data_IF_288738116464
#
_entry.id   IF_288738116464
#
_cell.length_a   1.000
_cell.length_b   1.000
_cell.length_c   1.000
_cell.angle_alpha   90.00
_cell.angle_beta   90.00
_cell.angle_gamma   90.00
#
_symmetry.space_group_name_H-M   'P 1'
#
loop_
_entity.id
_entity.type
_entity.pdbx_description
1 polymer ?
#
# COMPACT_ATOMS: atom_id res chain seq x y z
N UNK A 1 19.41 8.30 2.75
CA UNK A 1 19.07 7.20 3.09
C UNK A 1 17.86 7.73 3.88
N UNK A 2 17.29 8.11 4.59
CA UNK A 2 16.50 8.41 5.89
C UNK A 2 15.69 9.35 5.16
N UNK A 3 15.87 10.69 4.72
CA UNK A 3 15.29 11.22 4.26
C UNK A 3 14.24 10.58 3.02
N UNK A 4 15.18 9.85 1.97
CA UNK A 4 14.23 8.89 0.99
C UNK A 4 13.47 8.07 1.63
N UNK A 5 13.79 7.39 2.60
CA UNK A 5 12.67 6.62 3.27
C UNK A 5 11.26 6.75 3.87
N UNK A 6 11.30 8.07 4.28
CA UNK A 6 10.32 9.38 4.74
C UNK A 6 9.69 10.14 4.01
N UNK A 7 10.08 9.83 2.60
CA UNK A 7 9.50 10.40 1.29
C UNK A 7 8.83 9.77 0.61
N UNK A 8 9.58 8.40 0.62
CA UNK A 8 8.51 7.08 0.03
C UNK A 8 7.50 6.22 0.90
N UNK A 9 7.56 6.26 2.38
CA UNK A 9 6.54 6.22 2.90
C UNK A 9 5.33 6.87 3.17
N UNK A 10 5.66 8.57 2.69
CA UNK A 10 4.98 9.25 2.53
C UNK A 10 4.17 9.45 1.28
N UNK A 11 4.64 9.34 0.74
CA UNK A 11 3.94 9.18 -0.73
C UNK A 11 3.78 7.88 -1.08
N UNK A 12 3.87 6.74 -0.42
CA UNK A 12 3.06 5.47 -0.89
C UNK A 12 1.78 5.58 -0.13
N UNK A 13 2.08 5.75 1.40
CA UNK A 13 0.75 6.18 1.98
C UNK A 13 -0.15 7.57 1.13
N UNK A 14 0.21 8.35 0.71
CA UNK A 14 -0.68 9.49 0.45
C UNK A 14 -1.62 8.59 -1.18
N UNK A 15 -0.73 8.10 -1.78
CA UNK A 15 -0.81 7.25 -3.03
C UNK A 15 -1.72 6.42 -2.76
N UNK A 16 -1.85 5.56 -1.60
CA UNK A 16 -2.42 4.69 -0.87
C UNK A 16 -4.06 5.30 -0.82
N UNK A 17 -4.48 5.91 -0.12
CA UNK A 17 -5.31 6.69 0.56
C UNK A 17 -6.12 7.81 -0.34
N UNK A 18 -5.08 8.19 -1.48
CA UNK A 18 -5.98 9.03 -2.27
C UNK A 18 -6.47 7.75 -3.43
N UNK A 19 -6.13 7.00 -4.09
CA UNK A 19 -6.55 6.14 -4.89
C UNK A 19 -8.26 5.39 -4.45
N UNK A 20 -8.27 5.36 -3.22
CA UNK A 20 -9.19 4.67 -2.67
C UNK A 20 -10.65 5.48 -2.92
N UNK A 21 -10.07 7.36 -2.51
CA UNK A 21 -11.36 7.88 -3.26
C UNK A 21 -11.64 8.33 -4.63
N UNK A 22 -10.07 8.33 -5.33
CA UNK A 22 -10.38 8.90 -6.80
C UNK A 22 -11.17 7.80 -7.39
N UNK A 23 -10.95 6.27 -6.93
CA UNK A 23 -11.43 5.14 -7.58
C UNK A 23 -13.12 5.33 -7.23
N UNK A 24 -13.39 5.63 -6.12
CA UNK A 24 -15.09 5.27 -5.28
C UNK A 24 -15.78 6.86 -5.98
N UNK A 25 -14.99 7.46 -6.84
CA UNK A 25 -15.52 9.07 -7.40
C UNK A 25 -15.72 8.46 -8.91
N UNK A 26 -14.74 7.50 -9.52
CA UNK A 26 -14.87 7.17 -10.66
C UNK A 26 -15.65 6.08 -11.03
N UNK A 27 -16.03 5.49 -9.88
CA UNK A 27 -16.78 4.58 -10.15
C UNK A 27 -18.56 5.49 -9.98
N UNK A 28 -18.77 6.32 -9.40
CA UNK A 28 -20.23 6.92 -9.59
C UNK A 28 -21.09 6.84 -10.77
N UNK A 29 -20.74 7.58 -12.03
CA UNK A 29 -21.50 7.80 -13.36
C UNK A 29 -21.51 6.46 -13.99
N UNK A 30 -21.01 5.36 -13.45
CA UNK A 30 -21.48 4.07 -14.20
C UNK A 30 -22.37 3.09 -12.97
N UNK A 31 -21.87 3.00 -11.65
CA UNK A 31 -22.48 2.00 -10.72
C UNK A 31 -23.40 2.58 -9.73
N UNK A 32 -23.27 4.10 -9.73
CA UNK A 32 -24.50 5.30 -8.54
C UNK A 32 -23.54 5.04 -7.18
N UNK A 33 -24.24 6.03 -6.37
CA UNK A 33 -24.12 6.32 -5.38
C UNK A 33 -24.71 5.88 -4.04
N UNK A 34 -24.82 4.10 -4.46
CA UNK A 34 -25.42 3.60 -3.41
C UNK A 34 -24.00 2.81 -2.15
N UNK A 35 -24.71 2.69 -1.18
CA UNK A 35 -24.16 1.86 -0.04
C UNK A 35 -23.82 0.73 -0.64
N UNK A 36 -23.92 -0.20 -1.57
CA UNK A 36 -23.57 -1.24 -1.85
C UNK A 36 -22.33 -1.08 -2.68
N UNK A 37 -22.36 0.03 -3.78
CA UNK A 37 -21.23 0.09 -4.29
C UNK A 37 -19.87 0.77 -3.19
N UNK A 38 -20.18 1.24 -2.05
CA UNK A 38 -19.13 1.67 -1.37
C UNK A 38 -18.72 0.76 -0.32
N UNK A 39 -19.61 -0.07 -0.11
CA UNK A 39 -19.02 -1.10 0.82
C UNK A 39 -18.15 -1.95 0.23
N UNK A 40 -18.56 -2.43 -1.30
CA UNK A 40 -17.89 -3.27 -2.39
C UNK A 40 -16.00 -2.69 -2.53
N UNK A 41 -16.57 -1.55 -2.58
CA UNK A 41 -14.94 -0.83 -2.61
C UNK A 41 -14.07 -0.91 -0.84
N UNK A 42 -14.65 -1.10 -0.06
CA UNK A 42 -13.85 -0.74 1.16
C UNK A 42 -13.49 -2.51 1.62
N UNK A 43 -14.73 -2.99 0.78
CA UNK A 43 -14.19 -4.79 1.66
C UNK A 43 -13.12 -5.36 0.50
N UNK A 44 -12.86 -4.71 -0.92
CA UNK A 44 -11.71 -5.13 -1.67
C UNK A 44 -10.09 -3.64 -1.07
N UNK A 45 -10.77 -2.81 -0.56
CA UNK A 45 -9.57 -2.35 -0.38
C UNK A 45 -8.80 -2.97 0.94
N UNK A 46 -9.94 -2.97 2.32
CA UNK A 46 -9.19 -3.62 3.36
C UNK A 46 -8.97 -5.06 2.95
N UNK A 47 -9.51 -6.11 2.07
CA UNK A 47 -9.07 -7.58 1.67
C UNK A 47 -7.38 -7.09 1.39
N UNK A 48 -7.10 -6.00 0.60
CA UNK A 48 -5.79 -6.23 -0.36
C UNK A 48 -5.03 -5.83 0.74
N UNK A 49 -5.30 -4.75 1.54
CA UNK A 49 -4.86 -4.28 2.50
C UNK A 49 -4.02 -5.51 3.53
N UNK A 50 -5.07 -6.00 3.88
CA UNK A 50 -5.08 -7.20 4.47
C UNK A 50 -3.73 -8.46 4.00
N UNK A 51 -3.16 -8.39 2.67
CA UNK A 51 -2.87 -9.43 1.54
C UNK A 51 -1.50 -8.89 1.75
N UNK A 52 -1.73 -7.22 1.52
CA UNK A 52 -0.29 -6.69 1.77
C UNK A 52 0.68 -6.52 2.93
N UNK A 53 -0.27 -6.32 4.21
CA UNK A 53 0.61 -6.89 5.41
C UNK A 53 0.92 -8.14 5.35
N UNK A 54 0.16 -9.32 5.08
CA UNK A 54 0.58 -10.66 5.00
C UNK A 54 1.96 -10.69 4.20
N UNK A 55 2.22 -10.06 3.07
CA UNK A 55 3.19 -10.25 2.47
C UNK A 55 4.09 -9.28 3.08
N UNK A 56 4.21 -8.69 3.81
CA UNK A 56 5.30 -7.86 4.93
C UNK A 56 5.94 -8.45 5.39
N UNK A 57 4.69 -9.30 6.33
CA UNK A 57 5.34 -10.33 7.38
C UNK A 57 6.10 -11.53 6.92
N UNK A 58 5.81 -12.08 5.64
CA UNK A 58 6.54 -13.25 4.97
C UNK A 58 7.56 -12.34 4.77
N UNK A 59 7.89 -11.37 4.46
CA UNK A 59 9.30 -10.52 4.08
C UNK A 59 9.62 -10.34 5.11
N UNK A 60 9.43 -10.22 6.13
CA UNK A 60 10.40 -9.75 7.70
C UNK A 60 10.46 -10.98 8.27
N UNK A 61 10.43 -12.12 7.68
CA UNK A 61 10.61 -13.52 8.15
C UNK A 61 12.25 -14.12 7.80
N UNK A 62 13.09 -13.33 6.50
CA UNK A 62 13.87 -13.52 5.84
C UNK A 62 14.98 -13.58 6.30
N UNK A 63 16.34 -13.82 6.18
CA UNK A 63 17.35 -13.41 7.45
C UNK A 63 18.02 -12.73 6.19
N UNK A 64 18.56 -12.15 5.20
CA UNK A 64 18.91 -11.78 4.48
C UNK A 64 17.72 -10.80 3.58
N UNK A 65 17.82 -9.43 3.57
CA UNK A 65 17.31 -8.39 2.93
C UNK A 65 17.58 -8.22 1.75
N UNK A 66 18.51 -8.70 1.30
CA UNK A 66 18.59 -7.95 -0.11
C UNK A 66 18.17 -8.61 -1.28
N UNK A 67 17.95 -9.93 -1.35
CA UNK A 67 17.29 -10.82 -2.62
C UNK A 67 16.04 -10.43 -2.69
N UNK A 68 15.66 -9.88 -1.03
CA UNK A 68 14.17 -9.81 -1.09
C UNK A 68 13.49 -8.65 -1.50
N UNK A 69 14.36 -7.90 -0.90
CA UNK A 69 14.16 -6.33 -1.55
C UNK A 69 14.36 -6.03 -3.15
N UNK A 70 15.52 -6.61 -3.59
CA UNK A 70 15.62 -6.79 -5.10
C UNK A 70 13.91 -6.90 -5.89
N UNK A 71 13.75 -8.05 -5.07
CA UNK A 71 12.23 -8.82 -5.90
C UNK A 71 10.82 -7.62 -5.56
N UNK A 72 11.25 -7.36 -4.39
CA UNK A 72 10.23 -6.08 -3.82
C UNK A 72 10.37 -4.95 -4.51
N UNK A 73 11.41 -4.76 -5.20
CA UNK A 73 11.76 -3.31 -6.14
C UNK A 73 11.18 -3.43 -7.79
N UNK A 74 11.31 -5.30 -8.08
CA UNK A 74 10.93 -5.26 -9.11
C UNK A 74 9.38 -5.41 -9.31
N UNK A 75 8.67 -5.95 -8.42
CA UNK A 75 6.72 -6.07 -8.13
C UNK A 75 6.43 -4.55 -8.25
N UNK A 76 7.02 -3.69 -7.71
CA UNK A 76 6.73 -2.06 -7.91
C UNK A 76 7.09 -1.51 -8.55
N UNK A 77 7.68 -1.98 -9.86
CA UNK A 77 7.58 -1.45 -10.98
C UNK A 77 6.63 -2.33 -11.97
N UNK A 78 6.05 -3.12 -11.46
CA UNK A 78 5.34 -4.43 -12.38
C UNK A 78 3.98 -3.44 -12.83
N UNK A 79 3.35 -3.08 -11.64
CA UNK A 79 2.00 -1.82 -11.81
C UNK A 79 2.09 -0.88 -13.45
N UNK A 80 3.52 -0.71 -13.82
CA UNK A 80 3.50 0.30 -14.42
C UNK A 80 2.94 -0.34 -15.99
N UNK A 81 3.56 -1.57 -16.19
CA UNK A 81 3.28 -2.10 -17.18
C UNK A 81 1.97 -1.72 -18.11
N UNK A 82 1.04 -1.62 -16.78
CA UNK A 82 -0.82 -1.58 -16.84
C UNK A 82 -1.45 -0.41 -16.94
N UNK A 83 0.06 0.84 -17.21
CA UNK A 83 -0.66 2.10 -17.19
C UNK A 83 -0.49 2.28 -18.89
N UNK A 84 -1.48 3.33 -19.25
CA UNK A 84 -2.43 4.30 -18.65
C UNK A 84 -3.98 3.09 -18.13
N UNK A 85 -4.03 2.93 -16.84
CA UNK A 85 -5.73 2.61 -16.47
C UNK A 85 -6.74 3.32 -17.29
N UNK A 86 -7.69 2.78 -17.95
CA UNK A 86 -8.39 3.02 -18.76
C UNK A 86 -9.70 3.32 -17.77
N UNK A 87 -10.03 4.82 -18.31
CA UNK A 87 -11.28 5.32 -16.96
C UNK A 87 -12.64 4.35 -17.73
N UNK A 88 -12.68 4.08 -18.97
CA UNK A 88 -14.19 4.16 -19.58
C UNK A 88 -14.82 2.09 -18.98
N UNK A 89 -13.68 1.86 -18.67
CA UNK A 89 -13.95 0.72 -18.03
C UNK A 89 -14.91 0.69 -16.75
N UNK A 90 -14.85 1.65 -15.74
CA UNK A 90 -15.98 2.55 -14.33
C UNK A 90 -16.75 2.62 -15.30
N UNK A 91 -17.17 2.97 -16.32
CA UNK A 91 -18.44 3.87 -16.79
C UNK A 91 -19.12 2.79 -17.84
N UNK A 92 -19.05 1.62 -17.43
CA UNK A 92 -19.86 0.90 -18.47
C UNK A 92 -19.79 -0.69 -17.56
N UNK A 93 -20.64 -0.45 -16.68
CA UNK A 93 -20.95 -1.66 -15.65
C UNK A 93 -21.90 -2.65 -16.46
N UNK A 94 -21.51 -3.94 -17.12
CA UNK A 94 -22.27 -4.87 -17.83
C UNK A 94 -23.76 -5.63 -17.19
N UNK A 95 -23.78 -5.29 -15.81
CA UNK A 95 -25.28 -5.72 -15.35
C UNK A 95 -25.44 -7.21 -15.21
N UNK A 96 -24.63 -7.93 -15.57
CA UNK A 96 -24.53 -9.45 -16.06
C UNK A 96 -24.18 -10.39 -15.14
N UNK A 97 -23.13 -9.97 -13.75
CA UNK A 97 -23.22 -10.22 -12.17
C UNK A 97 -23.93 -9.42 -11.43
N UNK A 98 -23.96 -9.84 -9.97
CA UNK A 98 -23.85 -9.56 -9.10
C UNK A 98 -22.95 -7.63 -9.03
N UNK A 99 -23.71 -6.85 -8.60
CA UNK A 99 -22.94 -5.24 -8.59
C UNK A 99 -21.40 -5.76 -7.63
N UNK A 100 -21.33 -6.61 -6.73
CA UNK A 100 -20.61 -6.65 -5.99
C UNK A 100 -19.32 -7.26 -6.66
N UNK A 101 -19.26 -8.55 -6.80
CA UNK A 101 -18.33 -9.32 -7.75
C UNK A 101 -17.67 -8.34 -8.94
N UNK A 102 -18.86 -7.76 -10.02
CA UNK A 102 -18.15 -7.14 -10.97
C UNK A 102 -17.56 -5.72 -10.42
N UNK A 103 -17.64 -4.69 -9.73
CA UNK A 103 -17.09 -4.18 -8.48
C UNK A 103 -15.77 -4.70 -8.25
N UNK A 104 -15.47 -5.68 -7.80
CA UNK A 104 -14.47 -6.57 -7.05
C UNK A 104 -13.14 -6.89 -8.40
N UNK A 105 -14.10 -7.50 -9.09
CA UNK A 105 -13.10 -7.68 -10.77
C UNK A 105 -12.88 -7.11 -10.69
N UNK A 106 -13.47 -5.45 -11.65
CA UNK A 106 -13.22 -4.03 -12.10
C UNK A 106 -11.81 -3.94 -10.88
N UNK A 107 -11.93 -3.68 -9.81
CA UNK A 107 -10.39 -3.35 -9.05
C UNK A 107 -9.82 -4.67 -8.99
N UNK A 108 -9.49 -5.32 -8.94
CA UNK A 108 -8.71 -6.31 -9.19
C UNK A 108 -8.06 -5.96 -10.06
N UNK A 109 -8.48 -6.43 -11.67
CA UNK A 109 -7.93 -6.38 -12.79
C UNK A 109 -7.42 -5.01 -12.84
N UNK A 110 -7.71 -3.64 -12.46
CA UNK A 110 -7.16 -2.30 -12.84
C UNK A 110 -6.05 -2.17 -11.75
N UNK A 111 -6.04 -1.44 -10.46
CA UNK A 111 -5.98 -0.97 -9.41
C UNK A 111 -5.32 -2.24 -8.47
N UNK A 112 -5.84 -3.37 -8.09
CA UNK A 112 -5.33 -4.48 -7.00
C UNK A 112 -3.95 -4.48 -7.06
N UNK A 113 -3.22 -4.84 -7.97
CA UNK A 113 -1.81 -5.48 -8.13
C UNK A 113 -1.02 -3.82 -7.40
N UNK A 114 -1.02 -2.90 -7.73
CA UNK A 114 -0.83 -1.55 -7.32
C UNK A 114 -0.59 -0.83 -5.98
N UNK A 115 -2.38 -1.04 -5.33
CA UNK A 115 -3.04 -1.37 -4.16
C UNK A 115 -1.99 -2.23 -3.45
N UNK A 116 -1.87 -3.42 -3.72
CA UNK A 116 -1.30 -4.35 -2.79
C UNK A 116 -0.35 -3.77 -2.48
N UNK A 117 1.01 -3.22 -3.49
CA UNK A 117 2.59 -3.15 -3.06
C UNK A 117 2.18 -1.76 -2.59
N UNK A 118 1.37 -0.86 -2.51
CA UNK A 118 0.95 0.09 -1.69
C UNK A 118 1.12 0.03 -0.22
N UNK A 119 0.31 -1.06 -0.04
CA UNK A 119 0.08 -1.37 1.24
C UNK A 119 1.19 -2.39 2.17
N UNK A 120 2.16 -2.64 1.14
CA UNK A 120 3.38 -3.28 1.94
C UNK A 120 4.10 -2.48 2.13
N UNK A 121 4.53 -1.48 1.66
CA UNK A 121 5.61 -0.21 1.51
C UNK A 121 5.80 0.19 2.88
N UNK A 122 5.04 0.58 3.50
CA UNK A 122 5.23 1.45 4.78
C UNK A 122 6.31 0.02 6.04
N UNK A 123 5.74 -1.12 6.00
CA UNK A 123 5.64 -2.49 6.95
C UNK A 123 7.34 -2.53 6.04
N UNK A 124 7.43 -2.58 4.80
CA UNK A 124 8.90 -3.60 4.42
C UNK A 124 10.00 -2.03 4.47
N UNK A 125 9.61 -1.08 4.50
CA UNK A 125 10.38 0.38 4.37
C UNK A 125 11.02 0.76 6.49
N UNK A 126 9.88 0.38 6.91
CA UNK A 126 10.23 0.14 8.60
C UNK A 126 11.74 -1.14 8.74
N UNK A 127 10.92 -2.43 7.82
CA UNK A 127 12.26 -3.31 8.35
C UNK A 127 13.69 -2.86 7.64
N UNK A 128 13.61 -2.46 6.30
CA UNK A 128 14.50 -2.19 6.04
C UNK A 128 15.53 -1.03 6.59
N UNK A 129 15.16 0.20 7.30
CA UNK A 129 15.66 0.88 8.51
C UNK A 129 16.07 0.71 9.58
N UNK A 130 15.43 -0.56 9.93
CA UNK A 130 15.90 -1.56 11.29
C UNK A 130 16.58 -2.33 10.92
N UNK A 131 16.95 -2.78 9.74
CA UNK A 131 18.16 -3.67 9.76
C UNK A 131 19.51 -2.72 8.92
N UNK A 132 19.46 -1.46 8.60
CA UNK A 132 20.26 -0.52 8.08
C UNK A 132 21.27 0.14 8.98
N UNK A 133 22.70 -0.40 8.89
CA UNK A 133 23.86 -0.07 9.87
C UNK A 133 23.75 1.42 9.96
N UNK A 134 23.81 2.35 8.84
CA UNK A 134 23.82 3.53 8.86
C UNK A 134 22.97 4.32 9.69
N UNK A 135 21.59 3.82 10.46
CA UNK A 135 19.95 4.29 10.54
C UNK A 135 19.91 3.16 12.12
N UNK A 136 21.12 2.48 12.70
CA UNK A 136 20.52 1.76 13.69
C UNK A 136 19.98 3.09 14.79
N UNK A 137 20.50 3.94 15.07
CA UNK A 137 20.07 4.91 15.94
C UNK A 137 19.27 5.64 16.07
N UNK A 138 18.08 5.45 14.60
CA UNK A 138 17.04 5.96 14.43
C UNK A 138 15.73 5.34 14.90
N UNK A 139 14.58 5.41 15.23
CA UNK A 139 13.68 4.84 15.69
C UNK A 139 12.59 4.72 14.41
N UNK A 140 12.44 3.53 14.11
CA UNK A 140 11.61 2.97 12.84
C UNK A 140 10.41 3.32 12.90
N UNK A 141 9.22 3.79 14.22
CA UNK A 141 8.42 4.09 14.08
C UNK A 141 7.93 5.73 13.69
N UNK A 142 8.89 6.31 13.65
CA UNK A 142 8.75 7.40 12.25
C UNK A 142 8.19 7.48 11.37
N UNK A 143 8.97 6.13 10.85
CA UNK A 143 8.16 6.16 9.18
C UNK A 143 6.76 6.13 9.58
N UNK A 144 6.32 4.86 10.35
CA UNK A 144 5.34 4.65 10.79
C UNK A 144 4.36 6.49 10.69
N UNK A 145 4.71 7.22 11.67
CA UNK A 145 4.33 8.21 11.88
C UNK A 145 4.33 8.84 10.79
N UNK A 146 5.26 9.17 9.94
CA UNK A 146 5.07 10.05 8.48
C UNK A 146 4.53 9.36 7.56
N UNK A 147 4.00 7.68 7.73
CA UNK A 147 3.18 6.96 6.87
C UNK A 147 1.76 7.46 6.93
N UNK A 148 1.08 7.86 8.18
CA UNK A 148 -0.07 7.77 8.88
C UNK A 148 -0.15 9.53 8.15
N UNK A 149 0.84 10.60 8.71
CA UNK A 149 0.71 11.95 7.95
C UNK A 149 0.30 12.19 6.91
N UNK A 150 1.01 11.18 5.42
CA UNK A 150 0.52 10.80 4.68
C UNK A 150 -0.53 10.50 4.10
N UNK A 151 -1.40 9.59 4.91
CA UNK A 151 -3.06 9.64 4.84
C UNK A 151 -3.99 10.54 5.47
N UNK A 152 -3.57 11.05 6.67
CA UNK A 152 -4.29 11.87 6.35
C UNK A 152 -3.69 13.34 5.77
N UNK A 153 -2.86 13.35 5.20
CA UNK A 153 -2.67 14.42 3.99
C UNK A 153 -3.68 14.39 2.92
N UNK A 154 -3.66 13.05 2.09
CA UNK A 154 -4.59 12.03 1.21
C UNK A 154 -6.04 12.47 1.26
N UNK A 155 -6.46 12.33 2.57
CA UNK A 155 -7.68 11.77 2.66
C UNK A 155 -8.22 13.50 3.44
N UNK A 156 -7.36 15.01 3.68
CA UNK A 156 -7.58 16.31 3.48
C UNK A 156 -7.73 16.55 2.22
N UNK A 157 -6.85 16.85 1.09
CA UNK A 157 -6.39 17.07 0.06
C UNK A 157 -7.46 16.76 -0.86
N UNK A 158 -7.95 15.57 -1.18
CA UNK A 158 -9.39 14.80 -1.75
C UNK A 158 -10.41 15.75 -1.88
N UNK A 159 -10.84 15.84 -0.86
CA UNK A 159 -12.22 16.72 -0.80
C UNK A 159 -12.02 18.45 -0.86
N UNK A 160 -10.90 18.44 -0.41
CA UNK A 160 -10.43 20.24 -0.08
C UNK A 160 -9.75 21.19 -1.27
N UNK A 161 -9.02 19.76 -2.11
CA UNK A 161 -7.93 20.14 -3.45
C UNK A 161 -8.14 19.68 -4.29
N UNK A 162 -8.14 18.22 -4.46
CA UNK A 162 -8.28 17.69 -5.71
C UNK A 162 -9.73 17.82 -6.26
N UNK A 163 -10.66 17.35 -5.74
CA UNK A 163 -11.78 17.68 -6.19
C UNK A 163 -12.65 18.79 -6.46
N UNK A 164 -12.16 20.17 -5.89
CA UNK A 164 -12.54 21.32 -6.70
C UNK A 164 -11.84 22.00 -8.01
N UNK A 165 -10.71 21.33 -7.71
CA UNK A 165 -9.54 22.01 -9.39
C UNK A 165 -9.20 21.34 -10.24
N UNK A 166 -9.50 19.60 -10.09
CA UNK A 166 -8.85 18.51 -11.20
C UNK A 166 -10.12 17.81 -11.47
N UNK A 167 -10.70 17.71 -12.55
CA UNK A 167 -11.06 16.53 -13.05
C UNK A 167 -10.60 15.39 -12.72
N UNK A 168 -11.38 13.95 -13.45
CA UNK A 168 -11.28 12.59 -13.04
C UNK A 168 -10.09 12.28 -13.85
N UNK A 169 -9.40 12.68 -14.69
CA UNK A 169 -8.88 12.27 -16.00
C UNK A 169 -7.10 12.78 -15.36
N UNK A 170 -7.35 13.88 -14.75
CA UNK A 170 -5.98 14.78 -14.20
C UNK A 170 -5.58 14.01 -13.03
N UNK A 171 -7.13 13.70 -12.03
CA UNK A 171 -6.28 13.11 -10.99
C UNK A 171 -5.57 11.20 -11.28
N UNK A 172 -6.12 10.38 -11.99
CA UNK A 172 -5.48 9.66 -12.25
C UNK A 172 -4.28 9.66 -12.88
N UNK A 173 -4.13 10.30 -13.88
CA UNK A 173 -2.89 11.06 -14.72
C UNK A 173 -2.20 11.82 -13.56
N UNK A 174 -2.36 12.65 -12.21
CA UNK A 174 -1.16 12.74 -11.39
C UNK A 174 -1.32 11.37 -11.00
N UNK A 175 -1.89 11.14 -9.98
CA UNK A 175 -1.81 9.75 -9.26
C UNK A 175 -0.69 8.84 -9.97
N UNK A 176 -0.75 8.23 -11.29
CA UNK A 176 0.70 7.37 -12.25
C UNK A 176 1.61 7.66 -12.25
N UNK A 177 2.14 9.30 -12.15
CA UNK A 177 3.14 10.16 -12.58
C UNK A 177 3.15 10.25 -10.45
N UNK A 178 2.87 10.11 -9.75
CA UNK A 178 3.06 9.73 -8.24
C UNK A 178 3.27 8.66 -7.97
N UNK A 179 2.77 7.51 -8.58
CA UNK A 179 3.49 6.31 -8.44
C UNK A 179 4.65 6.32 -9.27
N UNK A 180 4.96 6.63 -10.34
CA UNK A 180 6.02 6.63 -10.86
C UNK A 180 7.42 7.34 -10.32
N UNK A 181 7.12 7.74 -9.75
CA UNK A 181 7.76 8.68 -8.50
C UNK A 181 8.00 7.59 -7.42
N UNK A 182 7.23 7.31 -7.15
CA UNK A 182 7.05 6.39 -6.02
C UNK A 182 8.32 5.04 -6.25
N UNK A 183 8.08 4.56 -7.85
CA UNK A 183 8.66 3.19 -8.40
C UNK A 183 10.47 3.68 -8.11
N UNK A 184 10.53 5.18 -8.37
CA UNK A 184 11.95 5.70 -8.88
C UNK A 184 12.90 5.70 -7.42
N UNK A 185 11.92 6.14 -6.39
CA UNK A 185 12.12 6.05 -4.82
C UNK A 185 12.93 4.81 -4.31
N UNK A 186 11.72 3.77 -4.71
CA UNK A 186 12.23 2.71 -4.34
C UNK A 186 13.60 2.01 -5.16
N UNK A 187 13.71 2.09 -6.24
CA UNK A 187 15.13 2.14 -7.19
C UNK A 187 16.25 2.99 -6.58
N UNK A 188 16.36 3.53 -6.16
CA UNK A 188 17.27 4.87 -5.45
C UNK A 188 17.33 4.68 -4.09
N UNK A 189 16.35 3.30 -3.06
CA UNK A 189 17.00 2.56 -2.15
C UNK A 189 17.75 1.34 -2.17
N UNK A 190 17.36 1.00 -3.47
CA UNK A 190 18.32 0.41 -4.08
C UNK A 190 19.64 -0.09 -4.11
N UNK A 191 19.92 1.41 -4.50
CA UNK A 191 21.50 1.65 -5.34
C UNK A 191 22.40 1.69 -3.82
N UNK A 192 22.13 2.22 -3.07
CA UNK A 192 22.59 2.47 -1.68
C UNK A 192 23.85 0.91 -1.68
N UNK A 193 24.94 0.39 -1.87
CA UNK A 193 25.31 -0.94 -1.49
C UNK A 193 26.07 -0.46 -0.45
N UNK A 194 25.33 -0.58 0.82
CA UNK A 194 25.79 -1.21 2.16
C UNK A 194 24.84 -1.30 3.31
N UNK A 195 24.32 -2.63 2.47
CA UNK A 195 24.03 -3.00 3.77
C UNK A 195 24.86 -4.35 4.08
N UNK A 196 26.01 -4.04 5.29
CA UNK A 196 26.63 -4.87 6.07
C UNK A 196 25.33 -5.19 7.02
N UNK A 197 24.83 -6.63 6.81
CA UNK A 197 24.15 -7.52 7.66
C UNK A 197 25.17 -7.15 9.14
N UNK A 198 24.54 -7.02 9.82
CA UNK A 198 25.74 -6.97 11.30
C UNK A 198 24.80 -8.26 12.37
N UNK A 199 25.96 -9.20 11.76
CA UNK A 199 24.66 -10.46 13.05
C UNK A 199 24.66 -9.30 14.31
N UNK A 200 23.60 -9.91 14.98
CA UNK A 200 23.14 -9.06 15.79
C UNK A 200 23.89 -10.12 16.62
N UNK A 201 24.28 -10.26 17.73
CA UNK A 201 24.66 -11.53 19.02
C UNK A 201 23.06 -11.26 19.41
N UNK A 202 23.00 -12.81 19.25
CA UNK A 202 21.66 -13.45 19.80
C UNK A 202 21.48 -13.15 21.38
N UNK A 203 20.62 -11.65 21.40
CA UNK A 203 20.09 -11.52 22.36
C UNK A 203 19.41 -12.12 22.91
N UNK A 204 19.16 -13.22 23.85
CA UNK A 204 18.19 -13.65 24.29
C UNK A 204 17.17 -12.62 24.78
N UNK A 205 16.11 -11.74 23.57
CA UNK A 205 15.16 -11.45 23.51
C UNK A 205 14.14 -12.84 24.05
N UNK A 206 13.80 -13.08 25.30
CA UNK A 206 13.15 -14.14 25.90
C UNK A 206 11.82 -14.29 24.81
N UNK A 207 11.82 -15.17 23.70
CA UNK A 207 10.59 -15.06 22.76
C UNK A 207 9.27 -15.05 23.60
N UNK A 208 8.85 -13.92 23.58
CA UNK A 208 7.40 -14.40 24.66
C UNK A 208 6.62 -16.09 23.63
N UNK A 209 6.43 -16.51 24.03
CA UNK A 209 5.80 -17.72 23.87
C UNK A 209 4.37 -17.13 23.18
N UNK A 210 4.66 -17.90 21.76
CA UNK A 210 4.08 -17.82 20.43
C UNK A 210 2.60 -18.38 21.41
N UNK A 211 1.41 -16.83 21.43
CA UNK A 211 0.08 -17.68 22.07
C UNK A 211 -0.40 -18.18 21.27
N UNK A 212 -1.53 -19.42 22.14
CA UNK A 212 -2.05 -20.94 21.55
C UNK A 212 -2.75 -20.13 20.65
N UNK A 213 -3.38 -20.71 19.08
CA UNK A 213 -3.60 -20.45 18.19
C UNK A 213 -5.31 -20.10 18.53
N UNK A 214 -5.99 -20.97 19.37
CA UNK A 214 -7.27 -20.69 20.00
C UNK A 214 -7.25 -19.15 20.86
N UNK A 215 -6.66 -18.49 21.00
CA UNK A 215 -6.45 -17.16 21.81
C UNK A 215 -6.55 -16.05 20.59
N UNK A 216 -5.68 -16.44 19.42
CA UNK A 216 -5.70 -16.00 18.34
C UNK A 216 -7.44 -15.76 17.81
N UNK A 217 -7.78 -16.88 17.46
CA UNK A 217 -9.32 -17.37 17.14
C UNK A 217 -9.84 -16.05 18.01
N UNK A 218 -10.09 -16.28 18.98
CA UNK A 218 -10.80 -15.59 20.31
C UNK A 218 -10.75 -14.09 19.77
N UNK A 219 -9.69 -13.50 19.76
CA UNK A 219 -9.13 -12.36 19.37
C UNK A 219 -9.84 -11.84 18.07
N UNK A 220 -10.05 -12.54 16.81
CA UNK A 220 -10.27 -12.34 15.66
C UNK A 220 -11.92 -12.53 15.58
N UNK A 221 -12.26 -13.22 16.51
CA UNK A 221 -13.81 -13.48 16.62
C UNK A 221 -14.50 -11.87 16.90
N UNK A 222 -14.39 -11.39 17.70
CA UNK A 222 -14.90 -9.60 18.21
C UNK A 222 -14.24 -8.86 17.31
N UNK A 223 -13.35 -8.93 16.58
CA UNK A 223 -12.91 -8.05 15.40
C UNK A 223 -13.76 -8.09 13.51
N UNK A 224 -14.66 -9.30 13.68
CA UNK A 224 -15.37 -9.59 12.60
C UNK A 224 -16.73 -9.78 12.98
N UNK A 225 -17.06 -8.90 13.96
CA UNK A 225 -18.22 -8.74 14.57
C UNK A 225 -18.89 -7.31 14.80
#
# INVERSE_FOLDING_TARGET
MFVLLNVTVFLGAFLLFSIELIVANALLPGFGGSYLVWSSCMMFFQGVLLLGYLYANLYRRKPDLRLPFVFHVALVFLPLLFFPVSLDRFLQPSYARPMIVEIIGLLFLTIGFAFWILSSTSVILQRVLASSASTRRMNPYVLYAVSNLGSVAALLAYPLVVTPLFDLQSQISGWQIGYLLFALCHLLILIPNRYPVPQVPAQDVQRKPALPKAQIVRWMLPAAA
#
